data_IF_252457049748
#
_entry.id   IF_252457049748
#
_cell.length_a   1.000
_cell.length_b   1.000
_cell.length_c   1.000
_cell.angle_alpha   90.00
_cell.angle_beta   90.00
_cell.angle_gamma   90.00
#
_symmetry.space_group_name_H-M   'P 1'
#
loop_
_entity.id
_entity.type
_entity.pdbx_description
1 polymer ?
#
# COMPACT_ATOMS: atom_id res chain seq x y z
N UNK A 1 -17.57 5.45 -17.13
CA UNK A 1 -15.98 4.90 -18.22
C UNK A 1 -15.00 5.97 -16.77
N UNK A 2 -14.19 4.55 -16.31
CA UNK A 2 -13.04 5.08 -15.36
C UNK A 2 -11.84 4.69 -16.39
N UNK A 3 -10.74 6.19 -16.85
CA UNK A 3 -10.14 6.20 -17.26
C UNK A 3 -8.85 5.64 -17.22
N UNK A 4 -8.00 5.25 -18.17
CA UNK A 4 -6.43 4.80 -18.04
C UNK A 4 -5.40 5.45 -17.16
N UNK A 5 -4.36 4.34 -16.92
CA UNK A 5 -3.25 5.15 -16.71
C UNK A 5 -2.48 3.69 -17.31
N UNK A 6 -2.09 3.49 -18.30
CA UNK A 6 -0.74 4.03 -19.02
C UNK A 6 0.31 3.28 -18.14
N UNK A 7 1.15 2.51 -18.89
CA UNK A 7 2.69 1.48 -18.37
C UNK A 7 3.46 2.52 -18.28
N UNK A 8 4.77 2.03 -17.40
CA UNK A 8 5.62 2.71 -17.61
C UNK A 8 6.82 2.04 -16.22
N UNK A 9 7.52 1.56 -16.74
CA UNK A 9 8.98 1.10 -16.23
C UNK A 9 9.58 0.33 -14.53
N UNK A 10 9.31 -1.24 -14.63
CA UNK A 10 10.69 -1.85 -14.13
C UNK A 10 11.26 -1.10 -13.82
N UNK A 11 11.04 -1.03 -12.19
CA UNK A 11 12.37 -0.52 -10.98
C UNK A 11 12.04 -1.83 -10.01
N UNK A 12 13.06 -2.73 -9.78
CA UNK A 12 12.91 -3.78 -8.83
C UNK A 12 11.90 -2.98 -7.54
N UNK A 13 10.52 -4.25 -7.56
CA UNK A 13 9.77 -3.44 -6.37
C UNK A 13 10.17 -3.54 -5.24
N UNK A 14 10.66 -2.19 -4.78
CA UNK A 14 11.04 -1.79 -3.72
C UNK A 14 9.81 -1.69 -2.52
N UNK A 15 9.33 -2.56 -1.64
CA UNK A 15 8.75 -2.68 -0.82
C UNK A 15 8.09 -1.59 -0.31
N UNK A 16 7.15 -0.77 -0.56
CA UNK A 16 6.73 0.78 0.35
C UNK A 16 7.05 0.30 1.59
N UNK A 17 7.88 -0.07 2.45
CA UNK A 17 8.22 0.08 3.65
C UNK A 17 8.18 1.30 4.67
N UNK A 18 8.74 2.56 3.88
CA UNK A 18 8.32 3.50 4.10
C UNK A 18 7.34 4.37 4.39
N UNK A 19 6.44 4.25 3.16
CA UNK A 19 5.17 4.75 3.34
C UNK A 19 3.93 4.44 3.92
N UNK A 20 4.15 2.68 4.29
CA UNK A 20 3.73 1.76 5.31
C UNK A 20 3.79 2.25 6.74
N UNK A 21 6.00 2.86 6.90
CA UNK A 21 5.66 3.47 8.30
C UNK A 21 5.45 4.82 8.89
N UNK A 22 5.00 5.34 7.58
CA UNK A 22 4.94 6.95 7.76
C UNK A 22 3.19 6.63 7.96
N UNK A 23 2.87 6.01 7.42
CA UNK A 23 1.17 5.93 7.32
C UNK A 23 0.65 5.27 9.17
N UNK A 24 1.30 4.61 9.39
CA UNK A 24 1.19 4.21 10.42
C UNK A 24 1.22 4.70 11.93
N UNK A 25 2.81 5.66 11.40
CA UNK A 25 3.23 6.89 12.48
C UNK A 25 2.38 8.01 13.18
N UNK A 26 1.08 7.80 12.73
CA UNK A 26 -0.20 8.82 12.54
C UNK A 26 -1.44 8.04 12.92
N UNK A 27 -1.09 6.60 13.04
CA UNK A 27 -2.81 5.92 13.23
C UNK A 27 -2.32 4.16 13.73
N UNK A 28 -2.60 4.59 15.30
CA UNK A 28 -2.96 3.57 16.06
C UNK A 28 -3.83 2.08 15.54
N UNK A 29 -5.09 2.20 14.72
CA UNK A 29 -5.82 2.04 14.66
C UNK A 29 -6.01 2.03 12.85
N UNK A 30 -6.84 1.71 12.63
CA UNK A 30 -7.34 1.55 10.94
C UNK A 30 -8.21 0.88 10.74
N UNK A 31 -9.16 1.27 10.44
CA UNK A 31 -10.72 0.83 9.52
C UNK A 31 -10.22 0.17 8.19
N UNK A 32 -11.20 -0.83 7.62
CA UNK A 32 -11.26 -1.24 5.84
C UNK A 32 -11.37 0.66 4.69
N UNK A 33 -11.94 1.32 5.37
CA UNK A 33 -12.08 2.60 4.33
C UNK A 33 -10.67 2.91 4.85
N UNK A 34 -9.94 2.76 5.79
CA UNK A 34 -8.10 3.77 5.95
C UNK A 34 -7.43 2.54 4.97
N UNK A 35 -7.61 1.34 4.92
CA UNK A 35 -7.27 0.44 3.96
C UNK A 35 -7.18 0.85 2.40
N UNK A 36 -8.71 0.83 2.49
CA UNK A 36 -9.01 1.16 1.06
C UNK A 36 -8.22 2.19 0.54
N UNK A 37 -7.99 3.62 1.42
CA UNK A 37 -7.30 5.07 1.21
C UNK A 37 -5.84 4.47 1.10
N UNK A 38 -5.15 3.83 1.74
CA UNK A 38 -3.75 3.43 1.47
C UNK A 38 -3.30 2.50 0.56
N UNK A 39 -4.19 1.43 -0.12
CA UNK A 39 -3.79 1.26 -1.38
C UNK A 39 -4.08 1.95 -2.48
N UNK A 40 -5.31 2.95 -2.23
CA UNK A 40 -5.25 4.26 -3.34
C UNK A 40 -4.12 5.15 -3.32
N UNK A 41 -3.64 5.12 -1.90
CA UNK A 41 -2.18 5.88 -1.95
C UNK A 41 -0.87 5.47 -2.92
N UNK A 42 -0.93 4.25 -2.30
CA UNK A 42 0.12 3.41 -3.07
C UNK A 42 0.03 3.40 -4.58
N UNK A 43 -1.33 2.83 -4.70
CA UNK A 43 -1.41 2.93 -6.58
C UNK A 43 -1.08 3.64 -6.90
N UNK A 44 -1.58 5.19 -6.78
CA UNK A 44 -0.85 6.36 -7.02
C UNK A 44 0.60 6.85 -7.07
N UNK A 45 0.93 6.46 -6.01
CA UNK A 45 2.79 6.46 -6.25
C UNK A 45 3.59 5.64 -6.48
N UNK A 46 2.87 4.79 -7.99
CA UNK A 46 3.09 3.36 -8.25
C UNK A 46 3.11 2.41 -7.88
N UNK A 47 2.53 1.98 -6.83
CA UNK A 47 2.81 0.56 -6.13
C UNK A 47 1.40 -0.13 -6.52
N UNK A 48 1.18 -0.10 -7.80
CA UNK A 48 -0.14 -0.56 -8.35
C UNK A 48 0.31 -2.20 -8.26
N UNK A 49 1.23 -2.80 -9.17
CA UNK A 49 1.92 -3.82 -8.66
C UNK A 49 1.36 -5.11 -7.69
N UNK A 50 1.52 -3.86 -6.53
CA UNK A 50 1.40 -4.74 -5.00
C UNK A 50 0.11 -4.45 -4.50
N UNK A 51 -0.98 -3.42 -5.00
CA UNK A 51 -2.13 -3.15 -4.72
C UNK A 51 -2.86 -4.12 -5.08
N UNK A 52 -2.83 -4.45 -6.68
CA UNK A 52 -3.56 -5.12 -7.51
C UNK A 52 -3.45 -6.32 -7.23
N UNK A 53 -2.41 -7.11 -6.75
CA UNK A 53 -2.14 -8.22 -6.39
C UNK A 53 -2.82 -8.52 -4.73
N UNK A 54 -3.08 -9.72 -5.02
CA UNK A 54 -3.34 -10.47 -3.49
C UNK A 54 -2.83 -10.95 -2.68
N UNK A 55 -1.20 -11.04 -2.74
CA UNK A 55 -0.05 -11.51 -2.32
C UNK A 55 0.31 -9.65 -1.73
N UNK A 56 0.64 -8.94 -2.49
CA UNK A 56 0.91 -7.76 -2.22
C UNK A 56 0.38 -6.81 -1.31
N UNK A 57 -1.34 -7.22 -1.15
CA UNK A 57 -2.44 -6.44 -0.22
C UNK A 57 -2.13 -7.62 1.36
N UNK A 58 -2.08 -8.94 1.13
CA UNK A 58 -1.65 -9.53 2.33
C UNK A 58 -0.34 -9.49 2.90
N UNK A 59 0.98 -8.91 2.20
CA UNK A 59 2.09 -8.72 2.74
C UNK A 59 1.73 -7.12 3.24
N UNK A 60 1.16 -6.30 3.03
CA UNK A 60 0.99 -4.88 3.34
C UNK A 60 -0.32 -4.99 4.40
N UNK A 61 -1.02 -5.91 4.67
CA UNK A 61 -1.97 -6.04 6.06
C UNK A 61 -0.65 -6.90 7.39
N UNK A 62 0.08 -7.97 6.68
CA UNK A 62 0.92 -8.31 7.68
C UNK A 62 2.36 -7.36 7.98
N UNK A 63 2.62 -6.67 7.27
CA UNK A 63 3.45 -5.27 7.41
C UNK A 63 3.11 -4.81 8.47
N UNK A 64 1.75 -4.15 8.15
CA UNK A 64 0.82 -2.93 9.43
C UNK A 64 0.40 -3.87 10.55
N UNK A 65 0.57 -5.00 10.61
CA UNK A 65 -0.13 -5.47 12.06
C UNK A 65 1.25 -6.09 12.53
N UNK A 66 2.14 -6.29 11.89
CA UNK A 66 3.88 -6.58 12.54
C UNK A 66 3.97 -5.46 13.03
N UNK A 67 4.01 -3.98 12.44
CA UNK A 67 4.53 -2.82 12.99
C UNK A 67 3.45 -2.23 14.31
N UNK A 68 2.58 -2.69 14.32
CA UNK A 68 1.20 -2.36 15.05
C UNK A 68 1.57 -2.15 16.48
N UNK A 69 2.19 -3.35 16.78
CA UNK A 69 2.84 -3.47 18.33
C UNK A 69 3.31 -2.62 19.11
N UNK A 70 4.41 -2.17 18.56
CA UNK A 70 5.53 -0.83 18.70
C UNK A 70 5.45 0.26 19.44
#
# INVERSE_FOLDING_TARGET
MKAAAKTSKTSKAKVPAKELKAWLKGRKDWNHGDWLALLETLRKKGYSAMTDTQEGREWIGYYLESNRSK
#
